data_IF_557439629136
#
_entry.id   IF_557439629136
#
_cell.length_a   1.000
_cell.length_b   1.000
_cell.length_c   1.000
_cell.angle_alpha   90.00
_cell.angle_beta   90.00
_cell.angle_gamma   90.00
#
_symmetry.space_group_name_H-M   'P 1'
#
loop_
_entity.id
_entity.type
_entity.pdbx_description
1 polymer ?
#
# COMPACT_ATOMS: atom_id res chain seq x y z
N UNK A 1 -0.09 -0.30 31.61
CA UNK A 1 -0.65 1.06 32.07
C UNK A 1 0.19 1.85 32.65
N UNK A 2 0.94 3.27 32.69
CA UNK A 2 1.81 3.94 33.66
C UNK A 2 1.15 5.25 33.23
N UNK A 3 0.51 5.73 34.86
CA UNK A 3 0.61 7.62 34.79
C UNK A 3 1.56 8.08 34.66
N UNK A 4 1.72 9.33 33.80
CA UNK A 4 2.68 10.13 33.87
C UNK A 4 2.42 11.70 34.26
N UNK A 5 2.95 12.35 35.61
CA UNK A 5 2.79 13.71 35.91
C UNK A 5 3.15 14.46 36.07
N UNK A 6 3.17 15.42 34.93
CA UNK A 6 3.84 16.53 35.23
C UNK A 6 3.21 17.51 35.81
N UNK A 7 4.27 18.10 36.77
CA UNK A 7 3.71 19.41 37.54
C UNK A 7 4.70 20.68 37.55
N UNK A 8 4.22 22.01 37.40
CA UNK A 8 4.63 23.00 37.39
C UNK A 8 4.20 24.13 38.57
N UNK A 9 4.88 24.95 38.85
CA UNK A 9 4.15 25.85 40.18
C UNK A 9 2.62 25.77 40.16
N UNK A 10 1.92 25.82 38.82
CA UNK A 10 0.29 26.67 38.59
C UNK A 10 -0.02 25.71 38.26
N UNK A 11 0.29 24.82 37.54
CA UNK A 11 -0.58 23.73 36.53
C UNK A 11 0.00 22.42 36.74
N UNK A 12 -0.76 21.41 36.47
CA UNK A 12 -0.34 19.81 36.78
C UNK A 12 -0.89 19.20 35.22
N UNK A 13 -0.37 18.38 34.21
CA UNK A 13 -0.82 17.68 33.32
C UNK A 13 -0.52 16.00 33.52
N UNK A 14 -1.46 15.61 33.18
CA UNK A 14 -1.20 13.60 33.70
C UNK A 14 -1.30 13.03 32.55
N UNK A 15 -1.09 12.90 31.93
CA UNK A 15 -0.91 11.44 30.84
C UNK A 15 -1.13 9.98 31.45
N UNK A 16 -2.08 9.34 30.60
CA UNK A 16 -1.96 7.80 30.93
C UNK A 16 -1.95 6.75 29.38
N UNK A 17 -0.38 6.24 29.77
CA UNK A 17 0.16 5.78 28.71
C UNK A 17 -0.26 3.95 28.77
N UNK A 18 -0.98 3.74 27.78
CA UNK A 18 -1.60 2.69 27.71
C UNK A 18 -0.12 1.67 26.66
N UNK A 19 0.53 1.01 26.68
CA UNK A 19 1.94 0.37 26.04
C UNK A 19 1.07 -0.53 25.50
N UNK A 20 0.35 -0.71 25.50
CA UNK A 20 -0.51 -2.06 25.18
C UNK A 20 -1.83 -1.59 23.95
N UNK A 21 -1.87 -0.39 24.03
CA UNK A 21 -2.98 0.54 22.62
C UNK A 21 -2.06 1.00 22.01
N UNK A 22 -2.37 -0.02 20.61
CA UNK A 22 -1.72 0.60 19.02
C UNK A 22 -2.40 1.61 18.63
N UNK A 23 -2.15 2.87 18.83
CA UNK A 23 -2.44 3.82 18.27
C UNK A 23 -2.03 4.29 17.04
N UNK A 24 -2.88 3.84 15.88
CA UNK A 24 -2.97 4.50 14.61
C UNK A 24 -3.41 5.91 14.37
N UNK A 25 -2.85 6.40 13.66
CA UNK A 25 -2.34 7.86 13.43
C UNK A 25 -3.82 8.38 12.33
N UNK A 26 -4.05 9.80 12.48
CA UNK A 26 -4.80 10.04 11.72
C UNK A 26 -4.45 10.14 10.15
N UNK A 27 -3.42 10.26 9.61
CA UNK A 27 -3.28 10.54 8.30
C UNK A 27 -3.49 9.45 7.12
N UNK A 28 -4.25 9.55 6.28
CA UNK A 28 -4.95 8.24 5.42
C UNK A 28 -3.69 7.79 4.43
N UNK A 29 -2.44 8.51 4.22
CA UNK A 29 -1.04 8.31 3.36
C UNK A 29 -0.10 7.44 4.61
N UNK A 30 -0.70 7.64 5.69
CA UNK A 30 0.73 6.69 6.53
C UNK A 30 0.18 5.66 7.05
N UNK A 31 -1.43 5.68 6.96
CA UNK A 31 -2.44 4.24 7.06
C UNK A 31 -1.99 3.69 6.05
N UNK A 32 -1.97 4.16 4.89
CA UNK A 32 -1.98 3.52 3.36
C UNK A 32 -0.86 2.73 3.57
N UNK A 33 0.54 3.00 3.79
CA UNK A 33 1.98 2.82 3.93
C UNK A 33 1.90 1.56 4.93
N UNK A 34 1.45 1.69 6.32
CA UNK A 34 1.48 0.57 7.06
C UNK A 34 0.50 -0.55 6.71
N UNK A 35 -0.83 0.07 6.14
CA UNK A 35 -1.44 -1.35 5.16
C UNK A 35 -0.43 -2.06 4.53
N UNK A 36 0.14 -1.79 4.12
CA UNK A 36 0.96 -2.48 2.37
C UNK A 36 1.99 -3.01 3.54
N UNK A 37 2.69 -2.74 4.22
CA UNK A 37 3.92 -2.96 5.22
C UNK A 37 3.48 -4.30 5.49
N UNK A 38 2.26 -4.04 6.06
CA UNK A 38 1.68 -5.40 7.16
C UNK A 38 0.80 -6.40 6.45
N UNK A 39 0.65 -6.24 5.05
CA UNK A 39 -0.14 -6.90 4.10
C UNK A 39 1.57 -7.94 3.22
N UNK A 40 2.69 -7.00 2.77
CA UNK A 40 3.55 -7.39 3.00
C UNK A 40 4.60 -8.61 3.57
N UNK A 41 4.44 -8.27 4.99
CA UNK A 41 4.82 -9.13 6.01
C UNK A 41 4.10 -10.39 6.41
N UNK A 42 2.68 -10.14 6.37
CA UNK A 42 1.95 -11.21 5.99
C UNK A 42 2.08 -12.06 4.94
N UNK A 43 2.40 -11.87 3.85
CA UNK A 43 2.56 -12.45 2.77
C UNK A 43 3.91 -13.19 2.49
N UNK A 44 5.18 -12.41 3.54
CA UNK A 44 6.48 -13.52 3.51
C UNK A 44 6.55 -14.36 4.43
N UNK A 45 5.67 -14.17 5.87
CA UNK A 45 5.59 -15.07 6.74
C UNK A 45 4.46 -16.30 6.37
N UNK A 46 3.39 -16.03 5.23
CA UNK A 46 2.59 -17.43 4.80
C UNK A 46 3.39 -18.00 4.17
N UNK A 47 4.63 -17.39 3.23
CA UNK A 47 5.20 -17.90 2.13
C UNK A 47 6.17 -18.68 2.91
N UNK A 48 7.15 -18.28 3.86
CA UNK A 48 7.86 -18.67 5.08
C UNK A 48 7.20 -20.47 5.50
N UNK A 49 5.95 -20.39 6.32
CA UNK A 49 5.58 -21.22 6.70
C UNK A 49 4.95 -22.24 5.66
N UNK A 50 5.22 -22.12 4.02
CA UNK A 50 4.59 -22.98 2.89
C UNK A 50 6.27 -23.64 3.01
N UNK A 51 7.49 -22.87 2.80
CA UNK A 51 8.48 -23.35 2.90
C UNK A 51 8.88 -23.98 3.54
N UNK A 52 8.99 -23.90 5.13
CA UNK A 52 8.78 -24.95 6.24
C UNK A 52 7.97 -26.18 6.26
N UNK A 53 6.95 -26.39 6.10
CA UNK A 53 5.79 -27.51 5.38
C UNK A 53 6.81 -28.18 4.13
N UNK A 54 7.50 -27.69 3.43
CA UNK A 54 7.92 -28.84 2.02
C UNK A 54 9.24 -28.86 2.75
N UNK A 55 9.87 -28.44 3.80
CA UNK A 55 10.97 -29.19 4.19
C UNK A 55 11.06 -30.60 5.08
N UNK A 56 10.04 -30.14 5.82
CA UNK A 56 9.44 -30.81 7.20
C UNK A 56 8.07 -30.96 7.28
N UNK A 57 7.33 -32.29 5.86
CA UNK A 57 5.90 -32.14 6.06
C UNK A 57 5.34 -32.92 6.75
N UNK A 58 5.89 -33.72 7.76
CA UNK A 58 6.00 -34.87 8.46
C UNK A 58 5.69 -33.77 10.20
N UNK A 59 6.06 -33.15 10.01
CA UNK A 59 6.35 -32.61 11.66
C UNK A 59 7.61 -32.83 12.55
N UNK A 60 8.52 -33.98 12.23
CA UNK A 60 9.32 -34.68 12.90
C UNK A 60 10.42 -33.31 13.26
N UNK A 61 10.69 -32.35 12.80
CA UNK A 61 11.77 -31.28 13.56
C UNK A 61 11.15 -30.34 14.17
N UNK A 62 11.79 -30.88 15.83
CA UNK A 62 10.55 -29.95 16.62
C UNK A 62 11.05 -28.56 16.59
N UNK A 63 12.21 -27.98 16.10
CA UNK A 63 12.81 -26.35 15.92
C UNK A 63 11.67 -26.07 15.13
N UNK A 64 11.32 -26.93 13.82
CA UNK A 64 10.74 -26.50 12.49
C UNK A 64 9.18 -26.03 13.10
N UNK A 65 8.79 -27.37 13.94
CA UNK A 65 7.24 -27.20 14.30
C UNK A 65 7.37 -25.92 15.40
N UNK A 66 8.37 -25.39 16.65
CA UNK A 66 8.43 -24.66 16.98
C UNK A 66 8.19 -23.22 16.03
N UNK A 67 8.83 -23.09 15.25
CA UNK A 67 8.90 -22.06 14.26
C UNK A 67 7.45 -22.00 13.29
N UNK A 68 6.75 -22.60 13.24
CA UNK A 68 5.81 -22.61 12.59
C UNK A 68 4.89 -22.31 13.12
N UNK A 69 4.69 -22.62 14.86
CA UNK A 69 3.93 -22.08 15.71
C UNK A 69 3.84 -20.38 15.88
N UNK A 70 5.14 -20.00 16.08
CA UNK A 70 5.60 -18.74 16.40
C UNK A 70 4.93 -17.96 15.43
N UNK A 71 5.11 -18.63 14.15
CA UNK A 71 4.97 -17.71 12.63
C UNK A 71 3.12 -17.77 12.73
N UNK A 72 3.01 -18.92 13.11
CA UNK A 72 1.01 -18.68 13.15
C UNK A 72 0.45 -17.75 14.28
N UNK A 73 1.04 -17.69 15.29
CA UNK A 73 0.94 -16.55 16.22
C UNK A 73 0.97 -15.08 15.73
N UNK A 74 2.69 -14.59 15.71
CA UNK A 74 2.62 -13.72 14.30
C UNK A 74 1.67 -13.53 13.23
N UNK A 75 1.24 -14.19 12.76
CA UNK A 75 0.29 -14.51 11.69
C UNK A 75 -0.68 -13.29 12.22
N UNK A 76 -1.47 -14.16 13.20
CA UNK A 76 -2.50 -14.09 13.74
C UNK A 76 -2.63 -11.90 14.02
N UNK A 77 -1.89 -11.48 15.00
CA UNK A 77 -1.69 -10.49 15.78
C UNK A 77 -1.12 -9.19 14.44
N UNK A 78 -0.40 -9.74 13.43
CA UNK A 78 -0.53 -8.85 12.46
C UNK A 78 -2.14 -8.58 11.45
N UNK A 79 -2.99 -10.12 11.14
CA UNK A 79 -3.88 -10.08 10.59
C UNK A 79 -4.56 -8.82 11.48
N UNK A 80 -5.06 -9.10 12.93
CA UNK A 80 -5.46 -8.29 13.63
C UNK A 80 -5.56 -6.68 13.61
N UNK A 81 -4.25 -6.57 13.62
CA UNK A 81 -3.08 -5.34 13.51
C UNK A 81 -3.75 -4.60 11.95
N UNK A 82 -3.99 -5.76 10.75
CA UNK A 82 -4.31 -5.35 9.46
C UNK A 82 -5.74 -4.81 9.41
N UNK A 83 -6.96 -5.44 9.73
CA UNK A 83 -8.27 -4.97 10.01
C UNK A 83 -8.39 -3.88 11.04
N UNK A 84 -7.27 -3.67 12.24
CA UNK A 84 -7.66 -2.38 12.60
C UNK A 84 -7.27 -1.35 11.78
N UNK A 85 -6.42 -1.18 11.05
CA UNK A 85 -5.46 -0.46 10.17
C UNK A 85 -6.56 0.00 8.89
N UNK A 86 -7.22 -1.30 8.14
CA UNK A 86 -8.43 -1.22 7.19
C UNK A 86 -9.68 0.07 7.99
N UNK A 87 -10.13 -0.47 9.02
CA UNK A 87 -10.87 0.13 9.37
C UNK A 87 -11.23 1.99 10.20
N UNK A 88 -9.86 1.73 10.19
CA UNK A 88 -9.36 3.03 10.46
C UNK A 88 -9.09 4.04 9.38
N UNK A 89 -8.59 3.61 7.98
CA UNK A 89 -8.98 4.27 7.31
C UNK A 89 -10.17 4.38 6.75
N UNK A 90 -11.03 3.68 6.21
CA UNK A 90 -12.26 3.67 6.41
C UNK A 90 -12.61 5.19 7.07
N UNK A 91 -12.73 5.03 8.30
CA UNK A 91 -13.41 6.26 9.33
C UNK A 91 -12.99 6.94 8.66
N UNK A 92 -11.74 7.27 8.53
CA UNK A 92 -10.76 9.01 8.62
C UNK A 92 -11.21 9.03 7.01
N UNK A 93 -11.36 8.76 5.61
CA UNK A 93 -12.23 8.49 4.77
C UNK A 93 -13.27 9.09 4.41
N UNK A 94 -13.80 9.06 5.73
CA UNK A 94 -15.52 8.68 5.11
C UNK A 94 -15.83 10.21 6.39
N UNK A 95 -14.97 10.39 7.27
CA UNK A 95 -14.84 11.88 7.94
C UNK A 95 -14.65 13.01 6.86
N UNK A 96 -13.57 12.75 5.85
CA UNK A 96 -13.05 14.14 5.00
C UNK A 96 -14.63 13.99 4.21
N UNK A 97 -14.96 13.42 3.85
CA UNK A 97 -16.23 13.57 2.88
C UNK A 97 -17.27 14.29 3.07
N UNK A 98 -17.66 13.96 4.90
CA UNK A 98 -18.61 15.03 5.96
C UNK A 98 -18.20 16.15 5.45
N UNK A 99 -17.03 16.66 6.01
CA UNK A 99 -16.64 18.10 6.04
C UNK A 99 -16.43 18.67 4.49
N UNK A 100 -16.72 18.23 3.54
CA UNK A 100 -16.70 18.69 1.93
C UNK A 100 -18.35 18.71 2.06
N UNK A 101 -19.06 18.53 2.47
CA UNK A 101 -20.45 18.32 2.02
C UNK A 101 -20.72 19.60 2.90
N UNK A 102 -20.61 19.90 4.01
CA UNK A 102 -21.02 21.10 4.85
C UNK A 102 -20.26 22.42 3.97
N UNK A 103 -19.00 22.43 4.44
CA UNK A 103 -18.25 23.66 3.68
C UNK A 103 -19.27 23.57 2.18
N UNK A 104 -19.34 22.90 1.22
CA UNK A 104 -20.36 23.96 0.19
C UNK A 104 -21.67 24.24 -0.08
N UNK A 105 -22.59 23.28 1.32
CA UNK A 105 -23.52 24.40 1.90
C UNK A 105 -23.33 25.45 2.94
N UNK A 106 -22.36 25.66 3.23
CA UNK A 106 -21.95 26.91 4.17
C UNK A 106 -21.37 27.92 2.95
N UNK A 107 -20.69 27.65 1.86
CA UNK A 107 -20.89 28.81 1.00
C UNK A 107 -21.48 29.15 0.08
N UNK A 108 -22.83 28.32 -0.33
CA UNK A 108 -24.16 28.31 -1.01
C UNK A 108 -24.50 29.55 -0.40
N UNK A 109 -25.10 29.55 1.27
CA UNK A 109 -25.88 30.48 1.90
C UNK A 109 -24.61 31.67 1.66
N UNK A 110 -23.77 31.72 2.04
CA UNK A 110 -23.31 32.55 2.46
C UNK A 110 -22.75 33.95 0.97
N UNK A 111 -23.12 33.25 -0.23
CA UNK A 111 -22.97 34.05 -1.13
C UNK A 111 -24.31 34.53 -1.94
N UNK A 112 -25.68 33.85 -1.07
CA UNK A 112 -26.47 35.06 -1.27
C UNK A 112 -27.38 35.96 -1.25
N UNK A 113 -26.82 36.85 -0.24
CA UNK A 113 -27.19 37.52 1.07
C UNK A 113 -26.56 39.27 -0.09
N UNK A 114 -25.98 39.22 -0.88
CA UNK A 114 -25.74 40.23 -1.64
C UNK A 114 -26.15 40.35 -3.08
N UNK A 115 -27.93 40.54 -3.31
CA UNK A 115 -28.27 41.03 -3.98
C UNK A 115 -29.69 41.52 -3.67
N UNK A 116 -29.03 42.91 -3.39
CA UNK A 116 -30.62 44.01 -3.67
C UNK A 116 -30.25 45.15 -4.47
N UNK A 117 -31.33 45.02 -5.24
CA UNK A 117 -31.37 46.40 -5.61
C UNK A 117 -30.36 47.17 -6.98
N UNK A 118 -30.75 47.07 -8.18
CA UNK A 118 -30.54 48.74 -9.36
C UNK A 118 -31.61 48.44 -10.74
N UNK A 119 -31.91 49.11 -11.00
CA UNK A 119 -33.07 49.26 -11.58
C UNK A 119 -33.13 49.47 -13.51
N UNK A 120 -34.13 49.58 -13.49
CA UNK A 120 -34.77 50.01 -15.04
C UNK A 120 -33.54 50.56 -16.05
N UNK A 121 -32.93 49.83 -16.95
CA UNK A 121 -33.30 50.48 -18.00
C UNK A 121 -32.60 49.55 -19.57
N UNK A 122 -33.31 50.17 -20.53
CA UNK A 122 -33.44 49.22 -22.16
C UNK A 122 -32.29 49.95 -22.96
N UNK A 123 -31.90 48.95 -23.80
CA UNK A 123 -31.28 48.73 -24.73
C UNK A 123 -29.73 49.12 -24.93
N UNK A 124 -29.52 48.19 -26.09
CA UNK A 124 -27.99 48.16 -27.38
C UNK A 124 -26.84 47.90 -27.13
N UNK A 125 -26.46 46.27 -27.19
CA UNK A 125 -25.24 46.23 -27.88
C UNK A 125 -23.57 46.67 -27.68
N UNK A 126 -23.25 45.66 -27.60
CA UNK A 126 -21.82 46.17 -28.64
C UNK A 126 -21.86 43.79 -28.95
N UNK A 127 -21.04 43.64 -30.04
CA UNK A 127 -20.32 42.13 -30.31
C UNK A 127 -19.33 42.29 -29.70
N UNK A 128 -18.38 41.68 -29.60
CA UNK A 128 -17.12 40.50 -30.32
C UNK A 128 -17.00 39.08 -30.07
N UNK A 129 -17.03 38.41 -31.11
CA UNK A 129 -15.88 37.47 -31.25
C UNK A 129 -14.95 37.07 -30.52
N UNK A 130 -15.47 35.62 -29.66
CA UNK A 130 -14.26 34.77 -30.30
C UNK A 130 -14.88 33.00 -30.26
N UNK A 131 -14.06 32.63 -31.20
CA UNK A 131 -14.78 30.87 -32.00
C UNK A 131 -13.23 30.52 -31.56
N UNK A 132 -13.21 29.58 -31.10
CA UNK A 132 -12.16 28.35 -31.22
C UNK A 132 -12.74 27.12 -30.98
N UNK A 133 -13.51 26.37 -32.10
CA UNK A 133 -13.75 25.21 -32.04
C UNK A 133 -12.65 23.98 -32.57
N UNK A 134 -12.17 23.22 -31.54
CA UNK A 134 -11.14 21.86 -32.57
C UNK A 134 -11.30 20.55 -32.08
N UNK A 135 -12.30 20.07 -33.44
CA UNK A 135 -12.88 18.71 -32.82
C UNK A 135 -12.23 17.67 -33.77
N UNK A 136 -11.62 17.00 -33.77
CA UNK A 136 -11.11 15.53 -34.51
C UNK A 136 -9.89 15.88 -35.55
N UNK A 137 -8.82 14.87 -35.79
CA UNK A 137 -9.50 13.36 -36.07
C UNK A 137 -8.32 12.59 -35.69
N UNK A 138 -8.34 11.56 -36.03
CA UNK A 138 -7.54 9.86 -35.77
C UNK A 138 -6.65 9.79 -36.45
N UNK A 139 -6.39 8.84 -36.62
CA UNK A 139 -5.48 7.37 -37.72
C UNK A 139 -4.00 7.35 -37.97
N UNK A 140 -3.16 6.23 -38.00
CA UNK A 140 -3.54 4.96 -37.88
C UNK A 140 -1.88 4.12 -37.84
N UNK A 141 -1.83 3.33 -37.00
CA UNK A 141 -1.47 1.82 -36.81
C UNK A 141 -0.02 1.86 -37.55
N UNK A 142 0.34 0.21 -37.59
CA UNK A 142 2.42 0.36 -37.38
C UNK A 142 2.57 -0.86 -38.25
N UNK A 143 3.88 -0.48 -38.34
CA UNK A 143 5.00 -2.05 -38.68
C UNK A 143 6.61 -1.32 -38.49
N UNK A 144 7.56 -1.84 -38.36
CA UNK A 144 8.29 -3.32 -38.44
C UNK A 144 9.52 -3.36 -38.22
N UNK A 145 10.38 -4.65 -38.02
CA UNK A 145 10.21 -6.00 -38.09
C UNK A 145 11.07 -6.95 -38.63
N UNK A 146 11.69 -7.39 -37.57
CA UNK A 146 13.09 -8.70 -37.77
C UNK A 146 14.23 -8.01 -37.94
N UNK A 147 15.42 -8.66 -37.06
CA UNK A 147 16.43 -9.29 -37.43
C UNK A 147 16.89 -10.70 -36.90
N UNK A 148 17.18 -11.85 -37.81
CA UNK A 148 16.95 -13.08 -36.90
C UNK A 148 18.62 -13.81 -38.17
N UNK A 149 19.61 -14.05 -37.10
CA UNK A 149 20.39 -15.13 -37.63
C UNK A 149 21.16 -16.06 -36.88
N UNK A 150 21.60 -17.00 -37.66
CA UNK A 150 21.53 -18.28 -37.06
C UNK A 150 23.15 -19.24 -36.97
N UNK A 151 23.37 -20.48 -36.23
CA UNK A 151 24.13 -21.31 -36.57
C UNK A 151 25.51 -20.92 -35.33
N UNK A 152 26.27 -22.12 -34.49
CA UNK A 152 25.68 -23.88 -34.56
C UNK A 152 26.38 -24.00 -33.50
N UNK A 153 26.05 -25.15 -32.77
CA UNK A 153 25.84 -26.67 -33.65
C UNK A 153 26.17 -27.58 -33.19
N UNK A 154 26.16 -28.74 -32.47
CA UNK A 154 27.02 -29.81 -31.97
C UNK A 154 25.62 -31.00 -31.13
N UNK A 155 25.15 -31.67 -31.56
CA UNK A 155 24.99 -32.94 -30.10
C UNK A 155 26.06 -33.56 -30.52
N UNK A 156 26.71 -34.41 -29.30
CA UNK A 156 27.11 -35.83 -28.99
C UNK A 156 27.04 -35.98 -27.73
N UNK A 157 25.98 -36.97 -27.07
CA UNK A 157 25.67 -37.97 -26.43
C UNK A 157 26.49 -39.31 -26.70
N UNK A 158 26.80 -40.58 -26.39
CA UNK A 158 27.13 -40.32 -24.41
C UNK A 158 28.36 -41.67 -24.91
N UNK A 159 29.26 -42.01 -23.87
CA UNK A 159 29.32 -43.39 -23.13
C UNK A 159 30.52 -43.13 -22.31
N UNK A 160 30.47 -44.35 -21.32
CA UNK A 160 31.85 -44.79 -20.63
C UNK A 160 33.14 -44.13 -20.46
N UNK A 161 33.40 -44.02 -18.79
CA UNK A 161 33.30 -44.53 -17.85
C UNK A 161 34.03 -45.60 -17.29
N UNK A 162 35.23 -45.37 -16.40
CA UNK A 162 36.03 -46.50 -15.97
C UNK A 162 36.50 -46.19 -14.00
N UNK A 163 36.53 -46.63 -13.50
CA UNK A 163 36.78 -46.44 -12.16
C UNK A 163 38.53 -46.70 -12.39
N UNK A 164 39.50 -46.31 -10.94
CA UNK A 164 41.19 -46.18 -10.71
C UNK A 164 41.07 -45.08 -10.15
N UNK A 165 41.46 -45.24 -8.75
CA UNK A 165 42.76 -45.58 -8.16
C UNK A 165 43.29 -44.70 -7.63
N UNK A 166 44.20 -44.80 -6.47
CA UNK A 166 44.64 -44.17 -5.21
C UNK A 166 46.41 -43.77 -5.69
N UNK A 167 46.37 -42.48 -5.64
CA UNK A 167 47.48 -42.05 -4.99
C UNK A 167 47.87 -40.29 -5.13
N UNK A 168 48.48 -39.86 -3.39
CA UNK A 168 49.30 -40.17 -2.64
C UNK A 168 50.93 -39.80 -2.53
N UNK A 169 50.82 -38.45 -2.47
CA UNK A 169 51.99 -37.91 -2.81
C UNK A 169 52.34 -37.10 -1.10
N UNK A 170 53.29 -37.03 -0.67
CA UNK A 170 53.98 -36.31 0.53
C UNK A 170 54.28 -34.78 0.30
N UNK A 171 54.41 -33.79 0.73
CA UNK A 171 55.33 -32.16 0.87
C UNK A 171 54.88 -32.33 2.73
#
# INVERSE_FOLDING_TARGET
MVEVKLKTQNNSCQFHLNFNEIKLPDDVNILKDLEKEVENSIYHLKRSNEEIKQYDPDGKDKDLFLALNENKFSLNVKEERLLMIKEKIKIVESLNCFDHAQNTLNTDLLNNENKDIETDTVDKKNEETNKNVNVLEMKDLPNGTIDKKTQGGGETDPEKGTHGQESGIYL
#
